data_IF_765586509230
#
_entry.id   IF_765586509230
#
_cell.length_a   1.000
_cell.length_b   1.000
_cell.length_c   1.000
_cell.angle_alpha   90.00
_cell.angle_beta   90.00
_cell.angle_gamma   90.00
#
_symmetry.space_group_name_H-M   'P 1'
#
loop_
_entity.id
_entity.type
_entity.pdbx_description
1 polymer ?
#
# COMPACT_ATOMS: atom_id res chain seq x y z
N UNK A 1 1.08 -1.06 6.94
CA UNK A 1 0.02 -1.28 6.22
C UNK A 1 0.49 -2.13 4.83
N UNK A 2 -0.15 -2.15 3.89
CA UNK A 2 0.17 -2.79 2.33
C UNK A 2 -1.06 -2.05 1.53
N UNK A 3 -0.76 -1.20 0.31
CA UNK A 3 -1.97 -1.03 -0.44
C UNK A 3 -1.47 -1.74 -1.72
N UNK A 4 -2.54 -2.30 -2.37
CA UNK A 4 -1.91 -3.35 -3.51
C UNK A 4 -2.55 -2.47 -4.77
N UNK A 5 -2.67 -1.46 -4.86
CA UNK A 5 -2.75 -0.52 -6.18
C UNK A 5 -2.03 1.08 -5.74
N UNK A 6 -1.65 1.69 -6.23
CA UNK A 6 -0.95 3.24 -6.22
C UNK A 6 -2.67 4.07 -6.38
N UNK A 7 -3.56 3.64 -7.12
CA UNK A 7 -4.24 4.47 -7.44
C UNK A 7 -5.35 4.76 -5.83
N UNK A 8 -4.94 6.27 -5.68
CA UNK A 8 -6.00 7.27 -4.62
C UNK A 8 -6.00 5.66 -3.30
N UNK A 9 -6.29 4.61 -3.05
CA UNK A 9 -6.36 4.05 -1.73
C UNK A 9 -5.22 4.34 -0.82
N UNK A 10 -3.57 4.80 -1.10
CA UNK A 10 -3.01 5.04 0.07
C UNK A 10 -3.24 6.45 0.65
N UNK A 11 -4.04 7.25 -0.02
CA UNK A 11 -4.46 8.88 0.85
C UNK A 11 -5.02 9.02 1.78
N UNK A 12 -6.65 8.33 1.94
CA UNK A 12 -7.16 7.67 3.06
C UNK A 12 -6.57 7.25 4.27
N UNK A 13 -5.26 6.48 3.94
CA UNK A 13 -4.94 5.43 5.33
C UNK A 13 -3.47 6.05 5.51
N UNK A 14 -2.91 7.40 4.51
CA UNK A 14 -1.79 8.32 5.21
C UNK A 14 -2.77 9.46 6.26
N UNK A 15 -3.79 9.91 5.44
CA UNK A 15 -4.56 11.27 6.91
C UNK A 15 -4.98 10.11 8.01
N UNK A 16 -5.38 9.30 7.58
CA UNK A 16 -6.42 8.76 8.90
C UNK A 16 -5.83 7.79 10.04
N UNK A 17 -4.66 6.99 9.30
CA UNK A 17 -4.24 6.23 10.26
C UNK A 17 -2.71 7.03 10.69
N UNK A 18 -2.21 7.90 9.96
CA UNK A 18 -0.90 8.58 10.04
C UNK A 18 0.22 7.37 9.23
N UNK A 19 -0.37 6.47 8.69
CA UNK A 19 0.71 5.29 8.10
C UNK A 19 1.31 6.25 6.38
N UNK A 20 2.16 6.80 6.48
CA UNK A 20 3.00 7.07 5.40
C UNK A 20 3.79 6.36 4.76
N UNK A 21 4.45 6.67 3.33
CA UNK A 21 5.76 6.12 3.12
C UNK A 21 6.99 6.54 3.82
N UNK A 22 7.11 7.51 3.72
CA UNK A 22 8.21 7.97 4.65
C UNK A 22 8.30 7.56 6.36
N UNK A 23 7.03 7.13 6.87
CA UNK A 23 8.01 6.46 7.77
C UNK A 23 7.62 4.81 8.02
N UNK A 24 7.44 4.38 6.91
CA UNK A 24 7.16 3.16 6.66
C UNK A 24 6.18 2.23 6.82
N UNK A 25 5.14 2.83 7.12
CA UNK A 25 4.04 2.70 7.95
C UNK A 25 3.24 2.39 6.46
N UNK A 26 3.27 2.51 5.15
CA UNK A 26 2.13 2.51 4.20
C UNK A 26 3.18 1.66 3.49
N UNK A 27 3.62 0.71 2.81
CA UNK A 27 4.15 -0.36 1.42
C UNK A 27 3.00 0.03 0.35
N UNK A 28 3.49 0.16 -0.90
CA UNK A 28 2.54 -0.20 -2.15
C UNK A 28 3.32 -0.82 -2.68
N UNK A 29 2.14 -1.79 -2.58
CA UNK A 29 2.54 -3.25 -4.02
C UNK A 29 1.13 -2.70 -5.20
N UNK A 30 2.29 -2.46 -6.24
CA UNK A 30 1.29 -2.35 -7.47
C UNK A 30 0.50 -3.97 -8.14
N UNK A 31 -0.28 -4.05 -7.40
CA UNK A 31 -0.71 -5.20 -7.98
C UNK A 31 -2.23 -5.23 -8.93
N UNK A 32 -2.52 -3.40 -8.93
CA UNK A 32 -3.70 -3.53 -9.57
C UNK A 32 -4.96 -3.81 -8.87
N UNK A 33 -5.56 -4.07 -7.96
CA UNK A 33 -6.04 -4.85 -7.29
C UNK A 33 -7.01 -3.89 -6.44
N UNK A 34 -8.50 -3.29 -5.96
CA UNK A 34 -9.00 -2.58 -4.98
C UNK A 34 -8.29 -3.23 -3.60
N UNK A 35 -7.31 -3.66 -3.25
CA UNK A 35 -7.09 -4.18 -1.93
C UNK A 35 -6.08 -3.46 -1.34
N UNK A 36 -6.67 -3.55 0.22
CA UNK A 36 -5.37 -3.24 1.59
C UNK A 36 -5.78 -4.32 2.37
N UNK A 37 -3.79 -4.67 3.18
CA UNK A 37 -3.44 -5.40 4.25
C UNK A 37 -3.43 -4.46 5.28
N UNK A 38 -4.02 -4.50 6.62
CA UNK A 38 -3.73 -4.30 7.47
C UNK A 38 -3.62 -4.78 8.79
N UNK A 39 -1.98 -4.40 9.79
CA UNK A 39 -1.60 -4.73 10.60
C UNK A 39 -1.47 -4.11 11.53
N UNK A 40 -0.88 -4.50 12.51
CA UNK A 40 -0.47 -3.98 13.68
C UNK A 40 0.89 -3.05 13.34
N UNK A 41 1.79 -2.71 14.47
CA UNK A 41 3.31 -2.37 14.45
C UNK A 41 3.74 -3.53 15.33
N UNK A 42 4.66 -4.45 14.08
CA UNK A 42 5.44 -5.41 14.71
C UNK A 42 6.38 -5.01 15.84
N UNK A 43 6.29 -5.90 16.89
CA UNK A 43 7.35 -5.47 18.12
C UNK A 43 8.53 -6.11 17.64
N UNK A 44 9.65 -5.61 18.03
CA UNK A 44 11.35 -5.88 17.79
C UNK A 44 11.43 -7.20 17.69
N UNK A 45 11.73 -8.12 16.69
CA UNK A 45 12.09 -9.28 16.76
C UNK A 45 11.36 -10.38 16.22
N UNK A 46 9.70 -9.52 15.81
CA UNK A 46 9.01 -10.13 15.30
C UNK A 46 9.27 -10.41 13.29
N UNK A 47 8.82 -11.64 13.24
CA UNK A 47 9.02 -11.55 11.59
C UNK A 47 8.02 -12.05 10.96
N UNK A 48 6.77 -11.95 11.90
CA UNK A 48 5.31 -12.11 11.72
C UNK A 48 4.40 -11.76 12.25
N UNK A 49 3.58 -11.25 11.65
CA UNK A 49 2.31 -10.57 12.54
C UNK A 49 1.16 -10.73 11.86
N UNK A 50 0.10 -11.14 12.57
CA UNK A 50 -1.20 -11.38 11.68
C UNK A 50 -1.46 -10.43 11.52
N UNK A 51 -2.30 -9.79 9.99
CA UNK A 51 -2.89 -8.88 9.21
C UNK A 51 -4.64 -9.22 8.91
N UNK A 52 -5.27 -8.64 8.08
CA UNK A 52 -6.39 -8.67 8.03
C UNK A 52 -6.35 -7.99 6.52
N UNK A 53 -6.51 -8.80 5.25
CA UNK A 53 -6.59 -8.66 4.20
C UNK A 53 -8.36 -7.82 3.63
N UNK A 54 -8.21 -6.92 3.24
CA UNK A 54 -9.94 -6.26 2.75
C UNK A 54 -9.60 -5.99 1.42
N UNK A 55 -11.30 -6.27 0.58
CA UNK A 55 -11.22 -6.26 -0.89
C UNK A 55 -12.47 -5.43 -0.99
N UNK A 56 -12.39 -4.52 -2.12
CA UNK A 56 -13.62 -4.50 -2.30
C UNK A 56 -14.17 -5.15 -3.07
N UNK A 57 -15.34 -5.90 -3.22
CA UNK A 57 -15.94 -7.04 -3.47
C UNK A 57 -16.78 -7.47 -4.51
N UNK A 58 -16.28 -7.68 -6.02
CA UNK A 58 -16.77 -7.98 -7.03
C UNK A 58 -18.81 -8.38 -6.58
N UNK A 59 -18.48 -9.38 -5.93
CA UNK A 59 -19.97 -9.99 -5.50
C UNK A 59 -21.00 -9.43 -4.62
N UNK A 60 -20.14 -8.93 -3.65
CA UNK A 60 -21.03 -8.03 -2.96
C UNK A 60 -21.61 -6.68 -3.45
N UNK A 61 -20.81 -5.97 -4.40
CA UNK A 61 -21.40 -4.97 -4.97
C UNK A 61 -22.26 -4.92 -6.08
N UNK A 62 -22.21 -6.02 -6.45
CA UNK A 62 -24.13 -6.73 -7.40
C UNK A 62 -25.53 -5.93 -6.68
N UNK A 63 -25.22 -6.24 -5.13
CA UNK A 63 -26.33 -5.23 -4.66
C UNK A 63 -26.54 -3.75 -5.09
N UNK A 64 -25.77 -3.38 -5.18
CA UNK A 64 -25.68 -1.53 -5.75
C UNK A 64 -25.45 -1.63 -7.23
N UNK A 65 -26.31 -1.45 -8.14
CA UNK A 65 -25.84 -1.67 -9.39
C UNK A 65 -25.07 -0.14 -10.12
N UNK A 66 -25.59 0.73 -9.82
CA UNK A 66 -24.30 2.01 -10.34
C UNK A 66 -22.87 1.60 -9.47
N UNK A 67 -22.73 1.16 -8.07
CA UNK A 67 -21.13 1.17 -7.11
C UNK A 67 -21.37 0.02 -8.11
N UNK A 68 -21.30 -0.65 -8.82
CA UNK A 68 -20.77 -1.58 -9.02
C UNK A 68 -20.33 -2.08 -11.00
N UNK A 69 -21.22 -0.94 -11.33
CA UNK A 69 -21.01 -0.60 -12.84
C UNK A 69 -19.93 0.35 -12.82
N UNK A 70 -19.88 0.89 -12.00
CA UNK A 70 -18.78 2.27 -11.58
C UNK A 70 -17.12 1.20 -11.16
N UNK A 71 -17.45 0.64 -10.24
CA UNK A 71 -16.45 0.06 -10.10
C UNK A 71 -15.48 -1.19 -11.26
N UNK A 72 -16.74 -1.86 -11.73
CA UNK A 72 -16.08 -2.46 -12.92
C UNK A 72 -15.81 -1.96 -14.33
N UNK A 73 -15.92 -0.58 -14.28
CA UNK A 73 -16.14 0.50 -15.25
C UNK A 73 -16.79 0.30 -16.88
N UNK A 74 -17.82 -0.43 -16.37
CA UNK A 74 -18.72 -1.09 -17.25
C UNK A 74 -19.79 0.49 -17.74
N UNK A 75 -20.16 1.23 -16.92
CA UNK A 75 -20.71 2.39 -17.00
C UNK A 75 -19.78 3.86 -16.39
N UNK A 76 -19.80 4.50 -17.19
CA UNK A 76 -18.98 6.12 -16.99
C UNK A 76 -20.21 7.14 -15.72
N UNK A 77 -20.22 6.61 -14.32
CA UNK A 77 -20.72 7.51 -13.61
C UNK A 77 -19.91 8.41 -12.95
N UNK A 78 -20.79 9.80 -12.34
CA UNK A 78 -20.10 10.98 -11.84
C UNK A 78 -20.20 10.11 -10.52
N UNK A 79 -18.97 10.91 -9.41
CA UNK A 79 -18.51 10.28 -8.43
C UNK A 79 -19.58 11.17 -7.50
N UNK A 80 -20.14 11.82 -7.74
CA UNK A 80 -21.12 12.16 -6.92
C UNK A 80 -22.59 11.34 -6.71
N UNK A 81 -22.46 10.82 -7.62
CA UNK A 81 -23.47 9.27 -7.86
C UNK A 81 -23.36 8.63 -7.06
N UNK A 82 -22.06 8.25 -7.34
CA UNK A 82 -21.44 6.60 -6.37
C UNK A 82 -21.76 6.48 -5.18
N UNK A 83 -20.58 7.92 -4.72
CA UNK A 83 -20.26 8.42 -3.24
C UNK A 83 -21.50 7.72 -2.09
N UNK A 84 -22.41 8.61 -2.38
CA UNK A 84 -23.44 8.37 -1.38
C UNK A 84 -23.82 7.20 -1.44
N UNK A 85 -23.57 5.88 -2.42
CA UNK A 85 -24.07 4.48 -2.59
C UNK A 85 -23.10 3.49 -1.81
N UNK A 86 -21.80 4.12 -2.07
CA UNK A 86 -20.80 3.42 -1.60
C UNK A 86 -20.51 3.90 0.15
N UNK A 87 -21.23 4.91 0.58
CA UNK A 87 -21.33 5.50 2.17
C UNK A 87 -22.40 4.75 3.04
N UNK A 88 -24.01 4.68 2.06
CA UNK A 88 -24.50 3.94 2.51
C UNK A 88 -24.30 2.16 2.61
N UNK A 89 -23.82 1.57 1.36
CA UNK A 89 -23.36 0.02 1.20
C UNK A 89 -22.62 0.12 2.64
N UNK A 90 -21.34 0.91 2.80
CA UNK A 90 -20.61 0.74 4.10
C UNK A 90 -20.04 -0.14 4.45
N UNK A 91 -19.74 -1.84 5.01
CA UNK A 91 -19.06 -2.48 5.35
C UNK A 91 -19.49 -4.11 4.13
N UNK A 92 -20.52 -3.44 4.30
CA UNK A 92 -21.30 -4.50 3.07
C UNK A 92 -20.81 -5.22 1.83
N UNK A 93 -19.84 -4.01 0.90
CA UNK A 93 -19.25 -4.12 -0.44
C UNK A 93 -18.02 -4.38 -0.24
N UNK A 94 -17.39 -4.99 1.04
CA UNK A 94 -16.33 -5.36 1.28
C UNK A 94 -15.92 -6.73 1.69
N UNK A 95 -15.25 -7.85 1.14
CA UNK A 95 -14.42 -9.10 2.28
C UNK A 95 -13.09 -8.62 2.33
N UNK A 96 -12.50 -9.58 3.63
CA UNK A 96 -11.96 -9.37 4.33
C UNK A 96 -11.31 -11.43 4.54
N UNK A 97 -9.91 -11.46 4.84
CA UNK A 97 -9.71 -12.53 5.43
C UNK A 97 -8.35 -12.00 6.29
N UNK A 98 -7.93 -13.25 7.26
CA UNK A 98 -6.92 -12.55 7.67
C UNK A 98 -5.84 -13.34 6.67
N UNK A 99 -4.18 -12.92 7.15
CA UNK A 99 -3.13 -13.29 6.59
C UNK A 99 -2.26 -12.89 7.83
N UNK A 100 -1.28 -13.75 6.80
CA UNK A 100 0.19 -13.71 8.24
C UNK A 100 0.89 -12.64 7.31
N UNK A 101 1.73 -11.28 7.65
CA UNK A 101 2.08 -10.30 7.29
C UNK A 101 3.48 -10.27 7.63
N UNK A 102 4.55 -10.44 6.55
CA UNK A 102 6.27 -10.40 7.11
C UNK A 102 6.30 -9.35 7.73
N UNK A 103 7.40 -9.45 8.65
CA UNK A 103 7.59 -7.89 9.10
C UNK A 103 9.53 -7.86 8.50
N UNK A 104 9.77 -6.55 7.84
CA UNK A 104 10.98 -6.43 7.14
C UNK A 104 11.95 -6.20 8.56
N UNK A 105 13.16 -7.20 8.36
CA UNK A 105 14.40 -6.55 9.39
C UNK A 105 14.99 -5.54 9.48
N UNK A 106 14.33 -4.69 10.49
CA UNK A 106 15.45 -3.16 10.14
C UNK A 106 16.64 -3.74 10.26
N UNK A 107 17.81 -3.63 8.94
CA UNK A 107 18.77 -3.16 8.66
C UNK A 107 19.50 -1.82 9.59
N UNK A 108 20.53 -1.80 10.28
CA UNK A 108 21.60 -0.61 10.24
C UNK A 108 22.12 0.26 9.44
N UNK A 109 21.55 1.30 8.80
CA UNK A 109 21.69 2.29 7.83
C UNK A 109 23.32 2.52 8.23
N UNK A 110 24.41 2.29 6.87
CA UNK A 110 25.47 2.66 6.91
C UNK A 110 25.61 4.04 5.52
N UNK A 111 26.28 4.68 6.17
CA UNK A 111 26.79 5.77 4.99
C UNK A 111 27.91 5.64 4.49
N UNK A 112 28.11 5.89 2.98
CA UNK A 112 28.92 5.85 2.71
C UNK A 112 29.82 7.01 1.84
N UNK A 113 30.65 7.50 1.45
CA UNK A 113 30.75 8.24 0.10
C UNK A 113 31.06 7.42 -1.11
N UNK A 114 30.02 8.03 -2.61
CA UNK A 114 30.54 7.38 -3.96
C UNK A 114 31.50 8.16 -4.33
N UNK A 115 32.26 6.75 -4.25
CA UNK A 115 33.36 6.92 -5.54
C UNK A 115 33.45 8.15 -6.40
N UNK A 116 32.27 8.00 -7.36
CA UNK A 116 32.51 8.81 -8.72
C UNK A 116 32.10 10.47 -8.24
N UNK A 117 30.89 10.63 -7.59
CA UNK A 117 30.58 11.79 -7.37
C UNK A 117 30.69 12.44 -6.03
N UNK A 118 31.20 11.77 -5.02
CA UNK A 118 31.77 12.42 -3.46
C UNK A 118 30.28 12.70 -2.65
N UNK A 119 28.91 12.26 -2.93
CA UNK A 119 28.07 12.50 -2.44
C UNK A 119 28.20 11.44 -1.34
N UNK A 120 27.80 11.82 -0.26
CA UNK A 120 26.99 10.70 1.08
C UNK A 120 25.43 9.88 0.65
N UNK A 121 26.13 8.73 0.70
CA UNK A 121 24.65 7.91 0.64
C UNK A 121 24.07 6.47 1.45
N UNK A 122 23.25 6.11 1.35
CA UNK A 122 22.60 4.80 2.36
C UNK A 122 23.67 3.38 1.52
N UNK A 123 24.15 3.12 2.21
CA UNK A 123 24.91 2.24 1.44
C UNK A 123 23.91 0.98 1.69
N UNK A 124 23.25 0.09 0.94
CA UNK A 124 22.95 -1.41 0.56
C UNK A 124 24.03 -2.58 0.24
N UNK A 125 24.06 -3.24 1.12
CA UNK A 125 25.24 -4.02 1.40
C UNK A 125 26.99 -4.26 1.43
N UNK A 126 27.57 -4.05 -0.11
CA UNK A 126 28.55 -3.55 -0.09
C UNK A 126 29.34 -2.62 -0.82
N UNK A 127 27.81 -2.01 -1.50
CA UNK A 127 28.29 -0.84 -2.95
C UNK A 127 29.06 0.33 -2.50
N UNK A 128 29.63 1.09 -3.74
CA UNK A 128 31.18 1.35 -3.45
C UNK A 128 30.10 2.84 -4.42
N UNK A 129 29.46 2.52 -5.11
CA UNK A 129 28.76 3.69 -5.89
C UNK A 129 27.19 3.84 -5.80
N UNK A 130 26.63 5.24 -5.52
CA UNK A 130 25.22 5.53 -5.37
C UNK A 130 24.67 5.51 -6.62
N UNK A 131 23.03 4.58 -6.38
CA UNK A 131 22.19 4.60 -6.95
C UNK A 131 22.29 5.20 -8.42
N UNK A 132 22.63 6.57 -8.60
CA UNK A 132 22.39 7.23 -9.26
C UNK A 132 23.51 7.07 -10.36
N UNK A 133 24.75 6.78 -9.72
CA UNK A 133 25.87 6.86 -10.69
C UNK A 133 26.13 5.07 -11.19
N UNK A 134 25.48 4.22 -10.50
CA UNK A 134 25.13 3.02 -10.82
C UNK A 134 24.27 2.91 -12.03
N UNK A 135 23.01 3.26 -12.18
CA UNK A 135 22.45 3.33 -13.31
C UNK A 135 23.06 4.60 -14.61
N UNK A 136 23.76 4.50 -14.66
CA UNK A 136 24.71 5.69 -14.96
C UNK A 136 25.82 5.03 -16.90
N UNK A 137 26.11 3.52 -15.98
CA UNK A 137 27.17 2.51 -16.53
C UNK A 137 26.19 2.06 -17.71
#
# INVERSE_FOLDING_TARGET
>A
MTCETKSCMPDPFQILAGATIGNNGLKIVNLGKMAVTVNKQAPEGVHSIKGVRIILDPEKTKYYPKLHAWFLNTEKLPHTEVVPILLDAGEKVYSWKFMDVEVPVRKKKRIQCCESCGEMFIQHDNELLCGGCTEQC
#
